data_IF_443863720245
#
_entry.id   IF_443863720245
#
_cell.length_a   1.000
_cell.length_b   1.000
_cell.length_c   1.000
_cell.angle_alpha   90.00
_cell.angle_beta   90.00
_cell.angle_gamma   90.00
#
_symmetry.space_group_name_H-M   'P 1'
#
loop_
_entity.id
_entity.type
_entity.pdbx_description
1 polymer ?
#
# COMPACT_ATOMS: atom_id res chain seq x y z
N UNK A 1 28.44 -26.86 -0.82
CA UNK A 1 29.44 -26.40 -1.79
C UNK A 1 28.91 -25.83 -3.22
N UNK A 2 29.03 -24.70 -3.19
CA UNK A 2 28.75 -23.77 -4.42
C UNK A 2 28.46 -24.08 -5.89
N UNK A 3 27.13 -23.83 -6.36
CA UNK A 3 27.01 -23.86 -7.55
C UNK A 3 26.58 -22.33 -7.80
N UNK A 4 27.69 -21.65 -7.81
CA UNK A 4 27.51 -20.19 -8.27
C UNK A 4 27.35 -19.85 -9.51
N UNK A 5 25.93 -20.11 -10.27
CA UNK A 5 25.52 -20.30 -11.59
C UNK A 5 26.20 -18.66 -11.87
N UNK A 6 27.02 -18.28 -13.30
CA UNK A 6 27.39 -17.22 -13.87
C UNK A 6 26.02 -15.94 -13.78
N UNK A 7 26.56 -15.16 -13.48
CA UNK A 7 25.34 -13.53 -13.11
C UNK A 7 25.55 -12.88 -14.46
N UNK A 8 24.90 -13.79 -15.42
CA UNK A 8 24.67 -13.49 -16.87
C UNK A 8 23.92 -11.82 -17.37
N UNK A 9 24.25 -11.08 -18.31
CA UNK A 9 23.05 -10.03 -18.23
C UNK A 9 21.30 -10.41 -18.10
N UNK A 10 21.08 -11.27 -18.57
CA UNK A 10 19.80 -12.48 -18.17
C UNK A 10 18.97 -12.34 -16.67
N UNK A 11 19.62 -12.10 -15.41
CA UNK A 11 19.78 -12.21 -14.38
C UNK A 11 19.43 -10.21 -13.92
N UNK A 12 19.79 -9.35 -15.04
CA UNK A 12 19.82 -8.27 -14.53
C UNK A 12 18.73 -7.56 -15.22
N UNK A 13 18.74 -8.27 -16.71
CA UNK A 13 17.41 -7.23 -17.57
C UNK A 13 16.04 -7.29 -16.58
N UNK A 14 15.27 -8.57 -16.03
CA UNK A 14 13.85 -8.04 -15.12
C UNK A 14 13.85 -7.43 -14.45
N UNK A 15 14.87 -7.18 -13.47
CA UNK A 15 15.06 -5.76 -12.18
C UNK A 15 15.38 -4.34 -12.96
N UNK A 16 16.03 -4.57 -14.23
CA UNK A 16 16.06 -3.14 -14.78
C UNK A 16 14.80 -2.71 -15.11
N UNK A 17 14.25 -3.61 -15.67
CA UNK A 17 12.85 -3.43 -16.45
C UNK A 17 11.75 -3.18 -15.21
N UNK A 18 12.12 -4.17 -14.42
CA UNK A 18 11.24 -3.91 -13.74
C UNK A 18 11.13 -2.36 -12.77
N UNK A 19 12.45 -1.64 -12.26
CA UNK A 19 12.86 -0.87 -12.24
C UNK A 19 12.45 0.41 -12.66
N UNK A 20 12.57 0.41 -14.02
CA UNK A 20 12.07 1.43 -14.96
C UNK A 20 10.51 1.75 -15.53
N UNK A 21 9.91 0.35 -14.79
CA UNK A 21 8.42 0.43 -14.99
C UNK A 21 7.75 1.30 -13.64
N UNK A 22 8.44 1.20 -12.37
CA UNK A 22 8.16 1.80 -11.32
C UNK A 22 8.64 2.93 -11.63
N UNK A 23 10.16 3.50 -11.63
CA UNK A 23 9.84 4.86 -12.37
C UNK A 23 8.63 5.50 -13.06
N UNK A 24 8.84 4.95 -14.21
CA UNK A 24 7.56 5.25 -14.93
C UNK A 24 6.68 5.59 -14.30
N UNK A 25 5.76 4.96 -13.70
CA UNK A 25 4.67 4.88 -12.80
C UNK A 25 4.81 6.34 -12.25
N UNK A 26 5.83 5.86 -11.34
CA UNK A 26 5.45 7.13 -10.11
C UNK A 26 5.62 8.25 -11.15
N UNK A 27 6.73 8.77 -12.06
CA UNK A 27 7.05 9.74 -12.90
C UNK A 27 5.47 10.31 -13.41
N UNK A 28 5.08 9.25 -13.95
CA UNK A 28 3.57 9.84 -14.71
C UNK A 28 2.56 10.43 -13.41
N UNK A 29 2.40 9.32 -12.48
CA UNK A 29 1.30 10.07 -11.46
C UNK A 29 2.05 11.13 -10.54
N UNK A 30 2.94 11.73 -10.58
CA UNK A 30 3.63 12.63 -9.96
C UNK A 30 3.27 14.04 -11.03
N UNK A 31 3.71 13.88 -12.81
CA UNK A 31 2.57 15.00 -13.44
C UNK A 31 1.64 14.82 -13.47
N UNK A 32 0.88 13.92 -12.90
CA UNK A 32 -0.32 14.24 -13.07
C UNK A 32 -0.68 14.86 -11.62
N UNK A 33 -0.42 14.86 -10.63
CA UNK A 33 -0.35 15.13 -9.28
C UNK A 33 -0.03 16.78 -9.15
N UNK A 34 1.17 17.18 -10.06
CA UNK A 34 1.82 18.40 -10.41
C UNK A 34 0.61 19.08 -11.12
N UNK A 35 0.06 18.22 -12.44
CA UNK A 35 -1.29 19.68 -12.85
C UNK A 35 -2.87 19.35 -12.16
N UNK A 36 -2.89 18.27 -11.12
CA UNK A 36 -4.06 18.61 -10.22
C UNK A 36 -3.57 20.13 -9.40
N UNK A 37 -2.89 19.90 -8.67
CA UNK A 37 -2.06 21.18 -8.09
C UNK A 37 -2.15 22.51 -8.46
N UNK A 38 -2.20 22.28 -9.90
CA UNK A 38 -2.07 23.69 -10.62
C UNK A 38 -3.50 24.38 -10.63
N UNK A 39 -4.20 22.99 -11.15
CA UNK A 39 -5.32 23.36 -11.59
C UNK A 39 -6.90 23.62 -10.37
N UNK A 40 -6.74 22.94 -9.53
CA UNK A 40 -7.34 22.19 -8.80
C UNK A 40 -7.31 22.89 -7.16
N UNK A 41 -8.20 23.16 -6.59
CA UNK A 41 -7.75 23.72 -5.17
C UNK A 41 -7.81 22.77 -4.06
N UNK A 42 -6.87 22.68 -3.04
CA UNK A 42 -7.10 20.96 -2.26
C UNK A 42 -8.11 21.02 -1.40
N UNK A 43 -9.16 22.13 -1.26
CA UNK A 43 -10.09 22.08 -0.62
C UNK A 43 -11.04 21.47 -1.16
N UNK A 44 -11.57 20.68 -2.66
CA UNK A 44 -12.07 20.35 -3.21
C UNK A 44 -12.02 18.91 -3.25
N UNK A 45 -13.59 18.16 -3.04
CA UNK A 45 -13.50 16.76 -3.37
C UNK A 45 -13.03 16.12 -4.57
N UNK A 46 -12.50 17.18 -5.74
CA UNK A 46 -11.90 16.74 -7.20
C UNK A 46 -10.97 16.81 -7.26
N UNK A 47 -10.26 17.16 -6.10
CA UNK A 47 -8.72 17.34 -5.73
C UNK A 47 -8.58 15.89 -4.96
N UNK A 48 -9.00 15.75 -3.27
CA UNK A 48 -9.04 14.50 -3.04
C UNK A 48 -9.25 13.46 -3.54
N UNK A 49 -9.63 13.44 -4.67
CA UNK A 49 -10.57 11.79 -5.59
C UNK A 49 -9.10 11.67 -6.24
N UNK A 50 -8.20 13.07 -6.76
CA UNK A 50 -7.63 12.70 -8.22
C UNK A 50 -6.23 12.12 -7.46
N UNK A 51 -6.00 13.01 -6.27
CA UNK A 51 -5.00 12.19 -5.44
C UNK A 51 -4.53 11.11 -5.01
N UNK A 52 -6.08 10.58 -4.27
CA UNK A 52 -6.15 9.47 -4.20
C UNK A 52 -5.88 8.39 -5.27
N UNK A 53 -6.97 9.23 -6.17
CA UNK A 53 -7.05 8.18 -7.68
C UNK A 53 -6.04 7.69 -8.35
N UNK A 54 -4.85 8.73 -8.78
CA UNK A 54 -2.82 8.52 -8.58
C UNK A 54 -2.95 8.03 -7.77
N UNK A 55 -2.70 8.16 -6.29
CA UNK A 55 -2.06 6.96 -5.63
C UNK A 55 -2.40 5.27 -5.79
N UNK A 56 -3.62 5.26 -5.64
CA UNK A 56 -3.96 3.85 -5.89
C UNK A 56 -3.90 3.22 -7.46
N UNK A 57 -3.99 4.32 -9.01
CA UNK A 57 -3.90 3.83 -9.75
C UNK A 57 -2.36 2.86 -9.74
N UNK A 58 -1.32 4.39 -9.04
CA UNK A 58 0.56 3.73 -9.32
C UNK A 58 0.93 2.94 -7.88
N UNK A 59 -0.05 2.99 -7.22
CA UNK A 59 0.26 1.55 -6.07
C UNK A 59 0.10 0.12 -6.90
N UNK A 60 -1.15 0.04 -6.92
CA UNK A 60 -1.49 -1.42 -7.23
C UNK A 60 -1.08 -1.33 -8.62
N UNK A 61 -1.03 -0.53 -9.91
CA UNK A 61 -0.13 -1.00 -11.04
C UNK A 61 1.50 -1.60 -10.49
N UNK A 62 2.23 -1.43 -9.35
CA UNK A 62 3.34 -1.69 -9.09
C UNK A 62 3.04 -2.85 -8.53
N UNK A 63 2.24 -3.35 -7.67
CA UNK A 63 2.05 -4.42 -7.60
C UNK A 63 1.76 -5.35 -8.38
N UNK A 64 1.44 -5.12 -9.61
CA UNK A 64 1.55 -6.34 -10.74
C UNK A 64 2.88 -6.79 -10.86
N UNK A 65 4.28 -5.30 -10.71
CA UNK A 65 5.37 -5.45 -11.55
C UNK A 65 5.89 -6.36 -10.61
N UNK A 66 5.41 -6.69 -9.08
CA UNK A 66 6.39 -7.22 -8.23
C UNK A 66 5.87 -8.73 -8.32
N UNK A 67 5.30 -9.35 -9.43
CA UNK A 67 5.14 -10.82 -10.03
C UNK A 67 6.56 -10.91 -10.69
N UNK A 68 7.37 -9.81 -11.79
CA UNK A 68 8.60 -10.06 -12.18
C UNK A 68 9.33 -10.41 -10.82
N UNK A 69 9.33 -9.45 -10.05
CA UNK A 69 10.35 -9.78 -8.82
C UNK A 69 10.72 -10.88 -8.48
N UNK A 70 9.28 -11.57 -7.95
CA UNK A 70 8.90 -12.14 -7.36
C UNK A 70 9.60 -13.81 -7.60
N UNK A 71 9.18 -13.74 -9.19
CA UNK A 71 10.01 -14.59 -10.03
C UNK A 71 11.08 -15.24 -10.06
N UNK A 72 11.82 -13.81 -10.50
CA UNK A 72 13.72 -13.50 -10.51
C UNK A 72 14.39 -14.13 -9.21
N UNK A 73 13.41 -12.92 -8.76
CA UNK A 73 14.80 -12.74 -7.20
C UNK A 73 14.07 -13.48 -5.82
N UNK A 74 12.78 -14.26 -6.35
CA UNK A 74 12.19 -14.96 -4.88
C UNK A 74 11.42 -13.70 -4.31
N UNK A 75 11.57 -14.08 -3.02
CA UNK A 75 10.85 -13.41 -1.80
C UNK A 75 11.18 -12.73 -1.09
N UNK A 76 13.23 -12.33 -1.18
CA UNK A 76 13.98 -11.58 -0.70
C UNK A 76 13.73 -10.85 -1.51
N UNK A 77 14.08 -10.70 -3.39
CA UNK A 77 13.91 -9.12 -3.70
C UNK A 77 12.56 -8.74 -3.41
N UNK A 78 11.49 -9.19 -3.49
CA UNK A 78 9.77 -8.64 -3.12
C UNK A 78 9.96 -7.99 -1.91
N UNK A 79 10.61 -8.81 -0.70
CA UNK A 79 10.48 -8.14 0.38
C UNK A 79 11.28 -6.43 0.09
N UNK A 80 12.73 -6.75 -0.01
CA UNK A 80 13.46 -5.12 -1.08
C UNK A 80 11.91 -4.40 -1.30
N UNK A 81 11.64 -4.97 -2.64
CA UNK A 81 10.87 -3.82 -3.16
C UNK A 81 9.71 -3.27 -2.91
N UNK A 82 8.93 -4.28 -2.04
CA UNK A 82 7.77 -3.73 -1.62
C UNK A 82 8.36 -2.67 -0.51
N UNK A 83 9.21 -2.84 0.49
CA UNK A 83 9.80 -1.58 1.36
C UNK A 83 10.20 -0.40 0.36
N UNK A 84 10.66 -0.30 -0.43
CA UNK A 84 10.70 1.15 -1.41
C UNK A 84 9.86 1.24 -2.23
N UNK A 85 9.25 0.59 -2.68
CA UNK A 85 7.94 1.25 -3.52
C UNK A 85 6.63 1.69 -1.88
N UNK A 86 6.62 1.04 -0.87
CA UNK A 86 6.15 1.90 -0.04
C UNK A 86 6.60 3.29 0.60
N UNK A 87 8.22 3.03 1.06
CA UNK A 87 8.70 4.23 1.45
C UNK A 87 8.41 5.09 -0.21
N UNK A 88 8.95 5.16 -0.82
CA UNK A 88 8.62 5.74 -1.94
C UNK A 88 7.09 6.45 -2.06
N UNK A 89 6.29 5.76 -1.85
CA UNK A 89 4.84 6.00 -2.05
C UNK A 89 4.66 6.76 -0.69
N UNK A 90 5.47 6.57 0.29
CA UNK A 90 4.71 7.48 1.62
C UNK A 90 5.07 8.93 1.28
N UNK A 91 6.72 9.30 0.25
CA UNK A 91 6.75 10.29 -0.19
C UNK A 91 6.30 11.29 -1.04
N UNK A 92 5.82 10.30 -2.17
CA UNK A 92 5.31 11.42 -3.13
C UNK A 92 3.95 11.23 -2.99
N UNK A 93 3.14 10.46 -2.42
CA UNK A 93 1.77 10.14 -2.24
C UNK A 93 1.27 11.72 -1.74
N UNK A 94 1.61 12.52 -1.25
CA UNK A 94 1.17 13.81 -0.49
C UNK A 94 -0.17 13.84 0.70
N UNK A 95 0.17 12.26 0.94
CA UNK A 95 -0.81 11.85 1.96
C UNK A 95 -2.20 10.81 1.34
N UNK A 96 -1.93 10.67 0.72
CA UNK A 96 -3.08 10.20 -0.07
C UNK A 96 -3.04 8.50 0.48
N UNK A 97 -3.93 7.65 1.19
CA UNK A 97 -4.37 6.39 2.03
C UNK A 97 -3.82 5.27 0.94
N UNK A 98 -4.43 5.28 0.13
CA UNK A 98 -4.30 4.25 -0.89
C UNK A 98 -4.96 2.47 -0.35
N UNK A 99 -5.62 2.67 0.97
CA UNK A 99 -5.79 1.21 1.83
C UNK A 99 -7.01 1.94 2.34
N UNK A 100 -8.19 1.14 2.27
CA UNK A 100 -9.89 1.48 2.77
C UNK A 100 -9.67 1.39 3.86
N UNK A 101 -9.02 0.42 4.78
CA UNK A 101 -8.59 0.26 6.28
C UNK A 101 -8.77 1.49 7.24
N UNK A 102 -7.59 2.56 7.01
CA UNK A 102 -7.73 3.68 7.50
C UNK A 102 -8.43 4.48 6.88
N UNK A 103 -9.68 4.21 6.26
CA UNK A 103 -10.42 5.53 5.78
C UNK A 103 -11.83 5.08 6.92
N UNK A 104 -11.94 3.55 6.77
CA UNK A 104 -12.78 3.01 7.59
C UNK A 104 -12.65 3.26 9.36
N UNK A 105 -11.18 3.29 9.38
CA UNK A 105 -11.33 4.30 10.76
C UNK A 105 -11.33 5.38 11.06
N UNK A 106 -10.72 6.68 10.16
CA UNK A 106 -10.82 7.73 10.24
C UNK A 106 -12.58 7.87 9.99
N UNK A 107 -13.33 7.13 9.48
CA UNK A 107 -14.56 7.57 9.89
C UNK A 107 -15.32 7.22 10.99
N UNK A 108 -15.01 5.76 11.53
CA UNK A 108 -15.46 5.56 13.06
C UNK A 108 -14.96 7.25 13.77
N UNK A 109 -13.73 7.13 14.46
CA UNK A 109 -13.05 8.20 14.58
C UNK A 109 -13.60 9.63 14.52
N UNK A 110 -14.41 10.32 13.53
CA UNK A 110 -14.97 11.50 12.90
C UNK A 110 -13.43 12.52 12.72
N UNK A 111 -12.65 11.56 12.33
CA UNK A 111 -11.30 12.01 11.83
C UNK A 111 -11.53 12.59 10.07
N UNK A 112 -12.18 11.58 9.45
CA UNK A 112 -12.58 11.92 8.00
C UNK A 112 -14.31 11.89 8.26
N UNK A 113 -14.76 13.02 7.41
CA UNK A 113 -16.03 13.16 7.09
C UNK A 113 -16.77 11.95 6.40
N UNK A 114 -18.29 11.71 6.03
CA UNK A 114 -18.32 10.37 5.33
C UNK A 114 -18.77 11.03 3.54
N UNK A 115 -19.02 12.85 3.32
CA UNK A 115 -18.67 12.53 2.30
C UNK A 115 -17.23 12.66 1.40
N UNK A 116 -16.18 13.00 2.76
CA UNK A 116 -14.97 12.66 1.95
C UNK A 116 -14.50 11.32 2.18
N UNK A 117 -15.05 9.92 2.62
CA UNK A 117 -14.42 9.06 2.70
C UNK A 117 -15.10 8.42 1.16
N UNK A 118 -16.37 8.79 1.07
CA UNK A 118 -17.31 8.60 -0.24
C UNK A 118 -15.94 8.71 -1.49
N UNK A 119 -15.84 10.51 -1.33
CA UNK A 119 -14.91 10.48 -2.89
C UNK A 119 -13.76 9.09 -2.45
N UNK A 120 -12.74 9.59 -1.49
CA UNK A 120 -11.60 8.74 -1.10
C UNK A 120 -11.68 7.33 -1.36
N UNK A 121 -12.96 6.72 -1.20
CA UNK A 121 -13.14 5.19 -1.46
C UNK A 121 -13.42 4.72 -3.02
N UNK A 122 -14.24 5.65 -3.91
CA UNK A 122 -14.45 5.99 -4.75
C UNK A 122 -12.86 6.47 -5.69
N UNK A 123 -12.14 7.27 -5.55
CA UNK A 123 -11.37 7.27 -6.41
C UNK A 123 -10.33 5.80 -5.83
N UNK A 124 -10.00 5.29 -5.25
CA UNK A 124 -9.32 4.16 -4.70
C UNK A 124 -9.69 2.81 -5.89
N UNK A 125 -10.94 2.82 -5.53
CA UNK A 125 -12.18 1.78 -6.71
C UNK A 125 -12.08 2.13 -7.90
N UNK A 126 -11.74 3.26 -8.57
CA UNK A 126 -11.66 3.82 -9.83
C UNK A 126 -10.06 3.30 -10.09
N UNK A 127 -9.31 4.05 -9.14
CA UNK A 127 -7.94 3.49 -9.30
C UNK A 127 -6.87 2.37 -9.35
N UNK A 128 -7.66 1.65 -8.08
CA UNK A 128 -7.55 0.05 -8.60
C UNK A 128 -8.38 -0.62 -9.33
N UNK A 129 -9.19 -0.30 -10.28
CA UNK A 129 -9.85 -1.36 -11.10
C UNK A 129 -8.88 -0.57 -12.62
N UNK A 130 -8.38 -0.02 -12.76
CA UNK A 130 -7.96 0.84 -13.96
C UNK A 130 -6.56 0.21 -13.63
N UNK A 131 -5.67 -0.19 -12.80
CA UNK A 131 -4.07 -0.99 -12.12
C UNK A 131 -3.91 -2.15 -13.26
N UNK A 132 -5.04 -2.65 -13.36
CA UNK A 132 -4.36 -4.15 -14.16
C UNK A 132 -4.31 -3.41 -15.75
N UNK A 133 -5.33 -2.73 -16.48
CA UNK A 133 -5.14 -2.14 -17.42
C UNK A 133 -3.99 -1.73 -17.86
N UNK A 134 -3.73 -0.05 -16.91
CA UNK A 134 -2.24 -0.08 -17.02
C UNK A 134 -0.53 -1.18 -16.75
N UNK A 135 -0.82 -1.65 -16.35
CA UNK A 135 0.25 -2.99 -15.98
C UNK A 135 0.26 -4.07 -17.41
N UNK A 136 -1.18 -4.33 -17.98
CA UNK A 136 -1.45 -5.02 -19.23
C UNK A 136 -1.30 -4.24 -20.89
N UNK A 137 -1.00 -2.70 -20.13
CA UNK A 137 -0.41 -2.01 -21.04
C UNK A 137 1.43 -1.86 -21.08
N UNK A 138 1.98 -1.90 -20.34
CA UNK A 138 3.37 -1.67 -19.85
C UNK A 138 3.46 -3.00 -20.68
N UNK A 139 3.12 -4.27 -19.74
CA UNK A 139 3.82 -5.44 -20.35
C UNK A 139 3.61 -5.72 -21.69
N UNK A 140 2.75 -5.26 -22.60
CA UNK A 140 2.28 -5.14 -24.01
C UNK A 140 3.92 -4.48 -24.76
N UNK A 141 3.95 -3.24 -24.02
CA UNK A 141 5.25 -2.57 -24.76
C UNK A 141 6.63 -2.90 -24.40
N UNK A 142 6.33 -3.67 -23.64
CA UNK A 142 7.49 -4.19 -23.06
C UNK A 142 8.42 -5.77 -23.01
N UNK A 143 7.18 -6.17 -23.75
CA UNK A 143 6.85 -8.03 -24.19
C UNK A 143 8.40 -8.48 -24.26
N UNK A 144 9.06 -7.58 -25.51
CA UNK A 144 10.14 -7.77 -25.92
C UNK A 144 11.37 -7.89 -25.23
N UNK A 145 11.48 -7.38 -24.37
CA UNK A 145 12.38 -6.98 -23.44
C UNK A 145 12.41 -7.61 -22.22
N UNK A 146 11.31 -8.33 -21.52
CA UNK A 146 11.01 -9.49 -20.82
C UNK A 146 10.51 -10.19 -20.83
N UNK A 147 10.93 -11.98 -20.74
CA UNK A 147 9.81 -12.90 -21.32
C UNK A 147 8.85 -12.83 -20.54
N UNK A 148 9.03 -12.03 -18.89
CA UNK A 148 7.74 -12.40 -18.42
C UNK A 148 6.56 -11.51 -18.60
N UNK A 149 7.11 -10.36 -19.23
CA UNK A 149 5.91 -9.58 -19.70
C UNK A 149 5.23 -10.01 -20.35
N UNK A 150 5.74 -10.89 -21.39
CA UNK A 150 4.84 -11.59 -22.61
C UNK A 150 4.43 -12.63 -22.06
N UNK A 151 4.51 -13.37 -20.79
CA UNK A 151 4.05 -14.58 -19.95
C UNK A 151 2.77 -14.02 -19.99
N UNK A 152 2.84 -13.05 -18.74
CA UNK A 152 1.60 -12.15 -17.88
C UNK A 152 0.70 -11.46 -19.16
N UNK A 153 1.24 -11.12 -20.26
CA UNK A 153 -0.06 -10.74 -21.32
C UNK A 153 -0.86 -11.82 -22.14
N UNK A 154 -0.02 -12.77 -21.97
CA UNK A 154 -0.69 -13.85 -22.87
C UNK A 154 -1.73 -15.03 -22.00
N UNK A 155 -0.81 -14.96 -20.69
CA UNK A 155 -1.88 -16.64 -19.34
C UNK A 155 -2.59 -15.37 -19.17
N UNK A 156 -3.74 -14.23 -19.44
CA UNK A 156 -4.87 -14.14 -18.56
C UNK A 156 -5.98 -15.10 -18.79
N UNK A 157 -6.50 -15.47 -18.13
CA UNK A 157 -7.03 -14.89 -16.36
C UNK A 157 -6.29 -15.53 -15.39
N UNK A 158 -6.07 -14.40 -14.55
CA UNK A 158 -5.15 -15.25 -13.23
C UNK A 158 -5.97 -16.17 -12.21
N UNK A 159 -5.24 -16.93 -11.34
CA UNK A 159 -6.40 -17.93 -10.61
C UNK A 159 -5.56 -17.60 -9.29
N UNK A 160 -6.19 -17.72 -8.42
CA UNK A 160 -5.99 -18.28 -7.00
C UNK A 160 -5.31 -19.15 -6.70
N UNK A 161 -4.27 -19.43 -5.84
CA UNK A 161 -3.23 -20.44 -5.53
C UNK A 161 -2.90 -20.61 -3.94
N UNK A 162 -3.71 -20.70 -3.39
CA UNK A 162 -3.66 -20.72 -1.91
C UNK A 162 -2.52 -22.59 -1.99
N UNK A 163 -1.92 -22.15 -0.58
CA UNK A 163 -1.23 -23.33 -0.61
C UNK A 163 -1.07 -23.98 1.06
N UNK A 164 -2.58 -23.10 1.29
CA UNK A 164 -3.47 -23.78 2.79
C UNK A 164 -4.83 -23.61 2.66
N UNK A 165 -5.48 -24.39 3.46
CA UNK A 165 -6.79 -23.84 3.07
C UNK A 165 -7.01 -22.51 3.47
N UNK A 166 -8.72 -21.77 2.83
CA UNK A 166 -9.11 -21.07 2.59
C UNK A 166 -9.36 -20.23 4.14
N UNK A 167 -9.31 -21.28 5.12
CA UNK A 167 -9.75 -20.90 6.76
C UNK A 167 -8.58 -20.40 7.35
N UNK A 168 -6.95 -21.02 6.90
CA UNK A 168 -5.86 -20.49 7.14
C UNK A 168 -5.64 -18.91 6.62
N UNK A 169 -5.99 -18.34 5.32
CA UNK A 169 -6.30 -17.69 4.83
C UNK A 169 -6.60 -15.99 5.46
N UNK A 170 -8.25 -16.64 5.84
CA UNK A 170 -8.95 -16.26 6.80
C UNK A 170 -8.85 -15.35 7.92
N UNK A 171 -7.87 -16.55 8.27
CA UNK A 171 -7.21 -15.87 10.22
C UNK A 171 -5.91 -15.33 9.93
N UNK A 172 -5.20 -15.74 8.56
CA UNK A 172 -4.35 -14.61 8.20
C UNK A 172 -4.38 -13.31 8.40
N UNK A 173 -5.89 -12.93 7.89
CA UNK A 173 -6.24 -11.60 7.24
C UNK A 173 -6.77 -10.45 8.36
N UNK A 174 -7.06 -11.35 9.63
CA UNK A 174 -7.93 -10.86 10.36
C UNK A 174 -6.33 -10.46 11.34
N UNK A 175 -5.30 -11.54 11.69
CA UNK A 175 -4.38 -11.52 12.51
C UNK A 175 -3.46 -10.13 11.97
N UNK A 176 -3.01 -10.36 10.39
CA UNK A 176 -2.25 -9.00 9.88
C UNK A 176 -2.57 -8.27 9.87
N UNK A 177 -3.84 -7.82 9.70
CA UNK A 177 -4.52 -6.44 10.21
C UNK A 177 -4.44 -5.90 11.50
N UNK A 178 -4.69 -7.07 12.07
CA UNK A 178 -4.75 -6.34 13.29
C UNK A 178 -3.55 -6.11 14.53
N UNK A 179 -2.21 -6.73 13.62
CA UNK A 179 -1.12 -6.72 13.89
C UNK A 179 -0.87 -4.95 13.02
N UNK A 180 -0.60 -5.20 12.29
CA UNK A 180 -0.24 -3.96 11.19
C UNK A 180 -0.47 -2.35 11.93
N UNK A 181 -2.16 -2.84 12.21
CA UNK A 181 -2.66 -1.43 12.74
C UNK A 181 -2.28 -1.66 14.49
N UNK A 182 -2.56 -2.39 14.96
CA UNK A 182 -1.87 -2.17 16.36
C UNK A 182 -0.64 -1.77 16.90
N UNK A 183 0.46 -2.63 15.92
CA UNK A 183 2.16 -2.36 16.15
C UNK A 183 2.46 -0.52 15.59
N UNK A 184 1.77 -0.63 14.17
CA UNK A 184 1.62 0.67 13.66
C UNK A 184 1.30 1.74 14.54
N UNK A 185 0.49 1.75 15.51
CA UNK A 185 -0.15 3.24 16.61
C UNK A 185 0.97 2.97 17.73
N UNK A 186 1.72 2.16 18.00
CA UNK A 186 3.01 2.53 18.90
C UNK A 186 4.55 2.83 18.61
N UNK A 187 4.67 3.59 16.91
CA UNK A 187 5.69 3.07 15.88
C UNK A 187 6.06 4.56 16.68
N UNK A 188 7.07 4.87 16.94
CA UNK A 188 7.22 6.16 17.12
C UNK A 188 7.29 7.19 15.93
N UNK A 189 6.82 8.61 15.79
CA UNK A 189 7.06 9.17 14.17
C UNK A 189 7.68 9.49 13.67
N UNK A 190 9.00 9.38 14.04
CA UNK A 190 10.22 9.08 12.99
C UNK A 190 10.48 8.12 12.15
N UNK A 191 10.66 6.75 12.88
CA UNK A 191 10.48 5.77 12.85
C UNK A 191 9.44 4.97 11.94
N UNK A 192 8.04 5.67 12.26
CA UNK A 192 6.66 4.62 11.32
C UNK A 192 6.74 4.99 9.91
N UNK A 193 7.74 5.87 9.07
CA UNK A 193 8.27 5.90 7.78
C UNK A 193 8.71 5.28 7.21
N UNK A 194 9.81 4.30 7.93
CA UNK A 194 10.25 3.05 7.45
C UNK A 194 10.19 1.85 8.26
N UNK A 195 9.50 1.65 9.32
CA UNK A 195 9.22 0.35 10.11
C UNK A 195 7.85 0.12 9.70
N UNK A 196 6.77 0.65 9.11
CA UNK A 196 5.39 0.54 8.61
C UNK A 196 5.84 -0.51 7.05
N UNK A 197 6.54 0.33 6.46
CA UNK A 197 6.78 -0.15 5.00
C UNK A 197 7.54 -1.68 5.38
N UNK A 198 8.79 -1.68 6.14
CA UNK A 198 9.43 -3.43 6.65
C UNK A 198 8.49 -3.74 7.04
N UNK A 199 7.12 -3.81 8.29
CA UNK A 199 6.33 -4.68 8.53
C UNK A 199 5.55 -4.95 7.68
N UNK A 200 4.63 -3.83 6.55
CA UNK A 200 3.76 -4.51 5.58
C UNK A 200 4.62 -5.55 4.44
N UNK A 201 6.16 -4.96 4.40
CA UNK A 201 6.39 -6.11 3.49
C UNK A 201 6.83 -7.42 3.88
N UNK A 202 7.59 -7.35 5.20
CA UNK A 202 7.69 -8.65 6.08
C UNK A 202 6.40 -9.83 6.03
N UNK A 203 4.83 -9.15 6.48
CA UNK A 203 3.82 -9.73 6.52
C UNK A 203 3.76 -10.57 5.12
N UNK A 204 3.50 -9.22 4.14
CA UNK A 204 3.41 -10.01 2.92
C UNK A 204 4.13 -11.05 2.23
N UNK A 205 5.39 -11.18 2.84
CA UNK A 205 6.08 -11.82 2.34
C UNK A 205 6.10 -13.40 2.92
N UNK A 206 5.35 -13.01 4.20
CA UNK A 206 5.25 -14.66 5.04
C UNK A 206 3.73 -15.22 4.32
N UNK A 207 2.63 -13.95 4.26
CA UNK A 207 1.64 -14.69 3.49
C UNK A 207 2.02 -15.32 1.91
N UNK A 208 3.04 -14.51 1.20
CA UNK A 208 3.48 -15.52 -0.07
C UNK A 208 3.91 -16.62 0.44
N UNK A 209 4.97 -17.01 1.30
CA UNK A 209 5.36 -18.22 1.41
C UNK A 209 4.37 -19.19 2.35
N UNK A 210 3.53 -19.20 2.81
CA UNK A 210 2.75 -19.73 3.49
C UNK A 210 1.39 -19.65 2.86
N UNK A 211 0.71 -19.11 2.82
CA UNK A 211 -0.83 -18.52 2.31
C UNK A 211 -0.94 -18.76 0.91
N UNK A 212 0.26 -18.61 0.42
CA UNK A 212 0.22 -18.10 -1.15
C UNK A 212 -0.48 -16.88 -1.74
N UNK A 213 -1.14 -16.06 -1.31
CA UNK A 213 -1.75 -15.06 -1.51
C UNK A 213 -1.66 -13.92 -0.67
N UNK A 214 -0.55 -12.51 -0.86
CA UNK A 214 -0.17 -11.67 -0.27
C UNK A 214 -1.96 -10.57 0.19
N UNK A 215 -2.04 -10.41 0.58
CA UNK A 215 -3.48 -9.40 1.08
C UNK A 215 -3.13 -9.00 2.26
N UNK A 216 -3.40 -8.05 2.70
CA UNK A 216 -3.70 -7.17 4.12
C UNK A 216 -3.87 -5.86 3.52
N UNK A 217 -4.24 -5.38 2.41
CA UNK A 217 -5.18 -4.44 2.17
C UNK A 217 -6.49 -4.85 1.04
N UNK A 218 -7.40 -4.31 1.16
CA UNK A 218 -8.60 -4.73 0.52
C UNK A 218 -8.97 -4.15 -0.93
N UNK A 219 -7.84 -3.11 -1.15
CA UNK A 219 -7.62 -2.06 -2.46
C UNK A 219 -6.64 -3.06 -3.26
N UNK A 220 -5.60 -3.23 -2.99
CA UNK A 220 -4.55 -4.38 -3.56
C UNK A 220 -5.06 -5.25 -3.76
N UNK A 221 -5.69 -6.07 -3.26
CA UNK A 221 -6.15 -7.49 -3.22
C UNK A 221 -6.86 -7.45 -4.38
N UNK A 222 -8.10 -6.52 -4.45
CA UNK A 222 -8.97 -6.53 -5.27
C UNK A 222 -8.84 -6.14 -6.66
N UNK A 223 -7.70 -5.02 -6.80
CA UNK A 223 -7.47 -4.85 -8.40
C UNK A 223 -6.67 -6.49 -8.67
N UNK A 224 -5.74 -6.83 -7.93
CA UNK A 224 -5.13 -7.91 -8.31
C UNK A 224 -5.68 -9.54 -8.34
N UNK A 225 -7.34 -9.46 -7.89
CA UNK A 225 -7.75 -10.42 -7.47
C UNK A 225 -9.11 -11.04 -7.41
N UNK A 226 -10.29 -9.67 -7.95
CA UNK A 226 -11.44 -9.85 -8.11
C UNK A 226 -11.77 -10.49 -9.23
N UNK A 227 -11.19 -10.79 -10.23
CA UNK A 227 -11.87 -11.33 -11.34
C UNK A 227 -10.51 -12.46 -11.32
N UNK A 228 -9.85 -12.89 -10.79
CA UNK A 228 -9.46 -14.22 -10.96
C UNK A 228 -10.16 -15.38 -10.74
N UNK A 229 -10.35 -16.38 -11.19
CA UNK A 229 -10.94 -18.15 -10.70
C UNK A 229 -10.23 -18.65 -9.71
N UNK A 230 -11.24 -19.13 -9.10
CA UNK A 230 -10.27 -20.03 -7.89
C UNK A 230 -11.18 -19.81 -6.82
N UNK A 231 -12.18 -18.33 -6.06
CA UNK A 231 -12.53 -18.28 -5.15
C UNK A 231 -14.46 -17.17 -5.43
N UNK A 232 -14.93 -17.95 -5.27
CA UNK A 232 -16.50 -16.97 -5.33
C UNK A 232 -16.12 -15.34 -4.67
N UNK A 233 -17.21 -14.67 -5.06
CA UNK A 233 -16.75 -13.59 -5.17
C UNK A 233 -17.52 -13.36 -3.47
N UNK A 234 -18.23 -13.88 -2.91
CA UNK A 234 -19.17 -13.44 -1.90
C UNK A 234 -17.95 -13.70 -0.78
N UNK A 235 -17.47 -14.82 -1.00
CA UNK A 235 -16.22 -15.50 -0.33
C UNK A 235 -14.65 -14.31 -0.36
N UNK A 236 -14.58 -14.00 -1.46
CA UNK A 236 -13.65 -13.24 -1.55
C UNK A 236 -13.70 -11.54 -0.96
N UNK A 237 -15.04 -10.97 -0.99
CA UNK A 237 -15.62 -9.79 0.00
C UNK A 237 -15.42 -10.39 1.46
N UNK A 238 -15.97 -11.21 1.90
CA UNK A 238 -15.89 -12.03 3.04
C UNK A 238 -14.21 -11.74 3.43
N UNK A 239 -13.69 -12.80 2.96
CA UNK A 239 -11.83 -13.21 3.35
C UNK A 239 -11.08 -11.47 3.12
N UNK A 240 -11.23 -10.55 2.14
CA UNK A 240 -10.60 -9.62 1.99
C UNK A 240 -10.87 -8.18 1.94
N UNK A 241 -12.16 -7.70 2.47
CA UNK A 241 -12.68 -7.09 2.91
C UNK A 241 -13.57 -6.76 4.44
N UNK A 242 -13.79 -7.70 4.62
CA UNK A 242 -14.55 -7.53 6.21
C UNK A 242 -13.74 -8.57 6.89
N UNK A 243 -13.34 -8.95 6.59
CA UNK A 243 -12.39 -9.66 7.95
C UNK A 243 -10.80 -8.69 7.86
N UNK A 244 -10.09 -8.36 7.21
CA UNK A 244 -9.36 -7.25 7.09
C UNK A 244 -9.77 -6.17 8.52
N UNK A 245 -10.90 -5.94 7.47
CA UNK A 245 -11.72 -4.39 8.95
C UNK A 245 -12.17 -4.93 9.95
N UNK A 246 -12.18 -6.22 10.41
CA UNK A 246 -12.61 -6.82 11.28
C UNK A 246 -11.24 -6.35 12.51
N UNK A 247 -9.98 -7.58 11.75
CA UNK A 247 -8.61 -7.30 12.28
C UNK A 247 -8.03 -6.02 12.57
N UNK A 248 -8.11 -4.98 11.48
CA UNK A 248 -7.66 -3.76 11.88
C UNK A 248 -8.48 -2.59 13.30
N UNK A 249 -9.84 -3.05 13.33
CA UNK A 249 -10.30 -2.23 14.19
C UNK A 249 -10.47 -3.17 15.49
N UNK A 250 -10.15 -4.57 15.55
CA UNK A 250 -9.58 -4.99 16.82
C UNK A 250 -8.89 -4.07 17.43
N UNK A 251 -7.59 -3.87 16.09
CA UNK A 251 -5.84 -3.66 17.06
C UNK A 251 -6.57 -2.14 17.57
N UNK A 252 -7.12 -0.75 16.88
CA UNK A 252 -7.57 0.21 17.07
C UNK A 252 -8.21 0.25 18.74
N UNK A 253 -9.32 -0.75 18.93
CA UNK A 253 -10.10 -0.76 19.79
C UNK A 253 -8.99 -1.25 21.06
N UNK A 254 -8.45 -1.82 20.61
CA UNK A 254 -7.13 -2.53 21.50
C UNK A 254 -5.92 -1.17 22.36
N UNK A 255 -5.63 -0.54 20.77
CA UNK A 255 -4.85 0.43 21.03
C UNK A 255 -5.52 1.58 22.01
N UNK A 256 -6.93 2.39 21.26
CA UNK A 256 -7.71 2.78 22.45
C UNK A 256 -7.97 2.84 23.65
N UNK A 257 -8.23 1.50 24.28
CA UNK A 257 -8.39 1.02 25.72
C UNK A 257 -7.23 1.10 26.68
N UNK A 258 -6.11 0.85 25.98
CA UNK A 258 -4.99 0.84 26.60
C UNK A 258 -4.20 2.17 26.86
N UNK A 259 -4.60 3.70 25.72
CA UNK A 259 -4.73 4.64 25.88
C UNK A 259 -5.01 4.98 27.28
N UNK A 260 -6.01 5.06 27.31
CA UNK A 260 -7.01 5.43 28.11
C UNK A 260 -6.88 4.74 29.58
N UNK A 261 -6.20 3.74 29.63
CA UNK A 261 -5.80 3.59 30.98
C UNK A 261 -4.30 3.86 31.46
N UNK A 262 -3.68 4.96 30.56
CA UNK A 262 -2.57 5.35 30.91
C UNK A 262 -2.64 6.50 32.36
N UNK A 263 -1.77 6.72 33.14
CA UNK A 263 -2.09 7.82 34.20
C UNK A 263 -1.85 9.37 33.51
N UNK A 264 -2.34 9.58 34.28
CA UNK A 264 -2.28 11.48 34.33
C UNK A 264 -1.36 11.73 33.28
N UNK A 265 -0.18 11.71 34.71
CA UNK A 265 0.68 12.25 34.22
C UNK A 265 1.53 11.96 32.82
N UNK A 266 1.82 10.80 32.57
CA UNK A 266 2.16 10.40 31.08
C UNK A 266 1.10 11.03 29.85
N UNK A 267 0.08 11.31 30.40
CA UNK A 267 -1.27 11.63 29.12
C UNK A 267 -0.51 13.43 29.46
N UNK A 268 0.08 13.73 29.92
CA UNK A 268 0.31 15.04 30.40
C UNK A 268 1.64 15.62 29.28
N UNK A 269 2.42 14.51 30.02
CA UNK A 269 3.80 14.63 29.35
C UNK A 269 3.59 14.69 27.84
N UNK A 270 2.65 13.38 27.46
CA UNK A 270 2.71 13.44 25.72
C UNK A 270 1.73 14.25 25.26
N UNK A 271 1.26 14.48 25.99
CA UNK A 271 0.11 16.04 24.87
C UNK A 271 1.11 17.05 25.55
N UNK A 272 2.10 17.58 26.08
CA UNK A 272 3.13 18.37 25.96
C UNK A 272 4.36 18.38 24.98
N UNK A 273 4.97 17.25 25.25
CA UNK A 273 6.11 16.90 23.73
C UNK A 273 5.38 17.04 22.55
N UNK A 274 3.99 16.70 22.36
CA UNK A 274 3.12 16.96 20.90
C UNK A 274 3.09 18.56 20.53
N UNK A 275 3.04 19.21 21.74
CA UNK A 275 2.69 20.68 21.36
C UNK A 275 4.00 21.18 21.21
N UNK A 276 4.87 20.52 21.83
CA UNK A 276 6.00 21.54 21.94
C UNK A 276 6.90 21.09 20.29
N UNK A 277 6.87 19.61 19.73
CA UNK A 277 6.83 19.28 18.40
C UNK A 277 6.66 20.18 17.39
N UNK A 278 4.99 20.35 17.70
CA UNK A 278 4.44 21.37 16.79
C UNK A 278 4.56 22.64 16.89
N UNK A 279 4.85 23.43 18.26
CA UNK A 279 5.18 25.13 18.23
C UNK A 279 6.50 24.59 17.25
N UNK A 280 7.64 23.61 17.72
CA UNK A 280 9.04 23.96 16.76
C UNK A 280 9.14 23.87 15.70
N UNK A 281 7.84 22.88 14.75
CA UNK A 281 7.89 22.83 13.50
C UNK A 281 6.87 24.54 12.69
N UNK A 282 5.95 24.60 13.62
CA UNK A 282 5.84 26.06 13.22
C UNK A 282 6.44 27.51 13.50
N UNK A 283 7.36 27.48 14.16
CA UNK A 283 8.98 28.66 13.99
C UNK A 283 9.79 28.34 13.03
N UNK A 284 9.34 26.75 12.86
CA UNK A 284 10.67 26.40 11.22
C UNK A 284 10.00 27.50 10.40
N UNK A 285 8.72 26.92 9.96
CA UNK A 285 7.53 27.28 9.32
C UNK A 285 7.65 29.22 8.80
N UNK A 286 7.57 29.71 10.26
CA UNK A 286 7.28 31.20 9.89
C UNK A 286 8.48 31.92 10.46
N UNK A 287 9.64 31.20 10.54
CA UNK A 287 10.84 31.37 10.69
C UNK A 287 11.88 31.66 8.95
N UNK A 288 11.30 30.71 8.00
CA UNK A 288 11.81 30.74 6.47
C UNK A 288 11.16 32.01 5.75
N UNK A 289 10.09 32.46 6.47
CA UNK A 289 9.09 33.73 5.17
C UNK A 289 9.66 35.21 6.00
N UNK A 290 10.36 35.02 6.91
CA UNK A 290 11.30 36.32 7.30
C UNK A 290 12.72 36.78 6.78
N UNK A 291 13.25 36.45 5.82
CA UNK A 291 14.48 36.40 5.13
C UNK A 291 14.19 36.95 3.21
N UNK A 292 13.28 37.68 2.85
CA UNK A 292 13.34 37.93 1.56
C UNK A 292 12.14 39.14 2.09
#
# INVERSE_FOLDING_TARGET
MSFQTPITADYFIPLAVSIATYASVFALAEIFRRFVDHFVSPKRHIHAFAMEFAASLQMCTCVYENGVILKNYGVIGFFFTVIGLLIAGGIVNRGALVNPLPVFEGLYKNAISLDRAVVILSAQLVGGGLAFRLAEYIWYLTMDLVNDHQYFYENLPCTFAFKHSLLVAMIYEVAGCFCLRFIGAKLPGRAKGYLMPAMVSFLLSVAFVYIGVPALNPLTISARMMNCKGLDRDMFLFTYWFLPTFGWFAGMLLDDYLSQRRPPLQRQESRQKKQQKNNEKRKWYTGKHKQH
#
